data_IF_992474509155
#
_entry.id   IF_992474509155
#
_cell.length_a   1.000
_cell.length_b   1.000
_cell.length_c   1.000
_cell.angle_alpha   90.00
_cell.angle_beta   90.00
_cell.angle_gamma   90.00
#
_symmetry.space_group_name_H-M   'P 1'
#
loop_
_entity.id
_entity.type
_entity.pdbx_description
1 polymer ?
#
# COMPACT_ATOMS: atom_id res chain seq x y z
N UNK A 1 -8.12 -8.15 48.06
CA UNK A 1 -8.85 -9.48 47.64
C UNK A 1 -10.02 -9.24 47.48
N UNK A 2 -10.46 -9.75 46.00
CA UNK A 2 -12.05 -9.05 46.24
C UNK A 2 -12.72 -10.09 46.23
N UNK A 3 -14.27 -10.27 46.64
CA UNK A 3 -14.82 -11.54 46.01
C UNK A 3 -14.84 -11.84 45.66
N UNK A 4 -14.76 -13.28 45.24
CA UNK A 4 -15.26 -14.36 44.14
C UNK A 4 -16.71 -14.57 44.09
N UNK A 5 -17.53 -14.32 43.26
CA UNK A 5 -18.35 -14.91 42.98
C UNK A 5 -18.71 -15.76 42.39
N UNK A 6 -19.28 -17.08 42.69
CA UNK A 6 -19.56 -18.06 41.80
C UNK A 6 -21.33 -18.37 41.44
N UNK A 7 -21.43 -18.52 40.00
CA UNK A 7 -23.12 -17.76 39.68
C UNK A 7 -23.51 -19.60 38.80
N UNK A 8 -24.61 -19.88 39.24
CA UNK A 8 -25.24 -21.11 38.22
C UNK A 8 -25.99 -20.58 37.40
N UNK A 9 -26.55 -21.16 36.41
CA UNK A 9 -27.41 -20.61 35.63
C UNK A 9 -27.69 -19.09 35.18
N UNK A 10 -26.07 -18.24 35.05
CA UNK A 10 -26.08 -16.93 34.91
C UNK A 10 -25.96 -16.99 32.97
N UNK A 11 -26.96 -15.42 32.49
CA UNK A 11 -27.31 -15.10 31.50
C UNK A 11 -26.89 -13.94 31.01
N UNK A 12 -26.08 -13.68 30.09
CA UNK A 12 -24.94 -12.68 29.39
C UNK A 12 -25.51 -12.03 28.58
N UNK A 13 -26.46 -10.90 28.22
CA UNK A 13 -26.72 -9.90 27.25
C UNK A 13 -26.33 -9.01 27.24
N UNK A 14 -26.05 -8.16 26.01
CA UNK A 14 -25.70 -6.79 25.40
C UNK A 14 -27.27 -6.18 24.94
N UNK A 15 -28.19 -6.93 25.23
CA UNK A 15 -29.67 -6.34 24.42
C UNK A 15 -30.15 -5.47 25.55
N UNK A 16 -30.70 -4.37 25.21
CA UNK A 16 -31.64 -3.17 25.96
C UNK A 16 -32.78 -3.71 26.52
N UNK A 17 -33.14 -4.73 26.18
CA UNK A 17 -34.49 -4.96 26.74
C UNK A 17 -33.68 -6.13 28.17
N UNK A 18 -34.46 -5.64 29.29
CA UNK A 18 -33.45 -6.74 30.14
C UNK A 18 -34.32 -7.59 30.95
N UNK A 19 -35.89 -7.36 30.57
CA UNK A 19 -36.73 -8.38 31.57
C UNK A 19 -37.09 -9.76 30.00
N UNK A 20 -36.74 -9.39 29.16
CA UNK A 20 -36.94 -10.68 27.89
C UNK A 20 -36.10 -10.34 26.81
N UNK A 21 -34.49 -10.21 27.11
CA UNK A 21 -33.66 -10.15 25.86
C UNK A 21 -33.94 -11.48 24.65
N UNK A 22 -34.22 -10.29 23.50
CA UNK A 22 -34.25 -11.36 22.42
C UNK A 22 -33.00 -12.10 22.13
N UNK A 23 -31.63 -11.96 22.87
CA UNK A 23 -30.84 -13.29 22.65
C UNK A 23 -29.82 -12.76 23.56
N UNK A 24 -29.04 -13.95 24.39
CA UNK A 24 -28.22 -14.03 25.70
C UNK A 24 -27.25 -15.26 25.12
N UNK A 25 -26.57 -15.39 25.78
CA UNK A 25 -25.70 -16.59 26.68
C UNK A 25 -25.99 -16.77 27.59
N UNK A 26 -26.47 -18.31 27.78
CA UNK A 26 -26.36 -18.88 29.04
C UNK A 26 -25.74 -19.19 29.24
N UNK A 27 -25.14 -19.34 30.75
CA UNK A 27 -23.72 -20.01 31.26
C UNK A 27 -24.67 -20.71 32.30
N UNK A 28 -23.45 -22.37 32.35
CA UNK A 28 -24.40 -23.03 32.95
C UNK A 28 -23.28 -22.80 34.50
N UNK A 29 -22.32 -22.31 34.38
CA UNK A 29 -21.51 -22.43 35.95
C UNK A 29 -20.67 -20.88 35.74
N UNK A 30 -20.39 -19.80 36.34
CA UNK A 30 -19.58 -19.21 36.00
C UNK A 30 -18.62 -18.77 37.29
N UNK A 31 -17.71 -18.60 36.95
CA UNK A 31 -16.49 -17.51 38.26
C UNK A 31 -16.48 -16.04 38.05
N UNK A 32 -17.40 -15.14 38.45
CA UNK A 32 -17.04 -14.21 38.79
C UNK A 32 -16.29 -12.61 40.22
N UNK A 33 -15.45 -12.49 39.05
CA UNK A 33 -14.27 -11.29 39.97
C UNK A 33 -14.74 -10.18 39.75
N UNK A 34 -15.12 -9.87 40.52
CA UNK A 34 -15.72 -8.03 40.33
C UNK A 34 -14.62 -7.18 39.87
N UNK A 35 -14.45 -6.47 38.78
CA UNK A 35 -13.73 -5.51 38.04
C UNK A 35 -12.72 -6.30 37.35
N UNK A 36 -12.42 -7.40 37.18
CA UNK A 36 -11.46 -8.36 36.60
C UNK A 36 -11.97 -9.04 35.56
N UNK A 37 -12.80 -10.09 35.42
CA UNK A 37 -13.40 -11.27 34.73
C UNK A 37 -14.41 -11.96 34.97
N UNK A 38 -14.81 -12.47 34.15
CA UNK A 38 -15.94 -13.86 34.33
C UNK A 38 -15.11 -14.46 33.68
N UNK A 39 -15.17 -16.04 34.19
CA UNK A 39 -14.52 -17.24 33.47
C UNK A 39 -15.85 -17.97 33.92
N UNK A 40 -16.23 -18.73 32.82
CA UNK A 40 -17.10 -19.78 32.32
C UNK A 40 -17.17 -20.86 32.20
N UNK A 41 -17.51 -22.17 32.55
CA UNK A 41 -17.70 -23.42 32.29
C UNK A 41 -18.40 -23.36 30.68
N UNK A 42 -19.33 -24.18 30.57
CA UNK A 42 -20.49 -24.73 28.88
C UNK A 42 -21.16 -23.47 28.71
N UNK A 43 -20.80 -22.47 27.87
CA UNK A 43 -21.82 -22.00 27.35
C UNK A 43 -22.41 -22.17 26.24
N UNK A 44 -23.65 -21.57 25.67
CA UNK A 44 -24.45 -21.68 24.54
C UNK A 44 -25.24 -20.16 23.90
N UNK A 45 -25.49 -20.46 22.97
CA UNK A 45 -26.37 -19.48 22.32
C UNK A 45 -27.73 -19.53 22.48
N UNK A 46 -28.74 -18.51 23.52
CA UNK A 46 -30.08 -18.50 23.01
C UNK A 46 -30.63 -17.41 22.53
N UNK A 47 -31.33 -17.34 21.51
CA UNK A 47 -31.62 -16.45 20.60
C UNK A 47 -33.49 -17.01 21.08
N UNK A 48 -34.54 -15.66 21.31
CA UNK A 48 -36.12 -15.99 21.11
C UNK A 48 -36.39 -17.05 21.92
N UNK A 49 -35.64 -17.12 22.85
CA UNK A 49 -36.09 -18.59 24.08
C UNK A 49 -35.54 -19.78 23.26
N UNK A 50 -34.88 -19.94 22.47
CA UNK A 50 -34.63 -20.80 21.38
C UNK A 50 -33.18 -21.45 21.88
N UNK A 51 -32.88 -21.98 21.95
CA UNK A 51 -30.98 -22.59 22.50
C UNK A 51 -30.71 -23.14 21.47
N UNK A 52 -29.77 -22.59 20.66
CA UNK A 52 -28.65 -23.05 19.54
C UNK A 52 -27.74 -24.14 20.46
N UNK A 53 -28.10 -25.14 20.39
CA UNK A 53 -26.96 -25.81 21.07
C UNK A 53 -25.71 -26.31 19.86
N UNK A 54 -25.92 -26.54 18.84
CA UNK A 54 -24.65 -26.58 18.14
C UNK A 54 -23.88 -25.39 17.56
N UNK A 55 -24.00 -24.05 18.50
CA UNK A 55 -23.36 -22.85 18.75
C UNK A 55 -22.55 -22.46 20.36
N UNK A 56 -21.91 -23.48 21.14
CA UNK A 56 -21.97 -23.92 22.24
C UNK A 56 -20.42 -23.86 22.20
N UNK A 57 -19.76 -22.93 23.22
CA UNK A 57 -18.32 -23.18 23.86
C UNK A 57 -18.11 -23.76 25.05
N UNK A 58 -17.08 -24.62 25.11
CA UNK A 58 -16.98 -24.95 26.66
C UNK A 58 -16.28 -24.55 27.66
N UNK A 59 -16.01 -23.36 27.21
CA UNK A 59 -15.74 -22.31 28.56
C UNK A 59 -15.42 -21.19 27.66
N UNK A 60 -15.69 -19.81 28.41
CA UNK A 60 -15.84 -18.40 27.95
C UNK A 60 -14.91 -17.55 29.04
N UNK A 61 -14.52 -16.33 28.53
CA UNK A 61 -14.08 -15.44 29.25
C UNK A 61 -14.12 -13.83 28.62
N UNK A 62 -14.73 -13.32 30.08
CA UNK A 62 -15.37 -11.80 29.62
C UNK A 62 -14.55 -11.29 30.54
N UNK A 63 -13.76 -10.20 30.30
CA UNK A 63 -12.56 -9.28 30.67
C UNK A 63 -13.77 -8.28 31.29
N UNK A 64 -13.66 -7.84 32.60
CA UNK A 64 -14.33 -6.23 33.12
C UNK A 64 -13.29 -5.29 32.58
N UNK A 65 -12.65 -5.02 32.18
CA UNK A 65 -11.62 -4.03 31.90
C UNK A 65 -12.63 -2.97 30.91
N UNK A 66 -12.42 -1.85 31.78
CA UNK A 66 -12.32 -0.52 31.36
C UNK A 66 -11.23 0.00 30.10
N UNK A 67 -10.24 -1.04 29.96
CA UNK A 67 -8.89 -1.10 28.80
C UNK A 67 -9.14 -2.28 27.93
N UNK A 68 -8.88 -1.53 26.71
CA UNK A 68 -8.24 -2.80 25.30
C UNK A 68 -8.12 -4.46 25.94
N UNK A 69 -8.99 -4.74 25.37
CA UNK A 69 -8.76 -6.36 25.93
C UNK A 69 -9.14 -7.21 24.82
N UNK A 70 -7.88 -8.38 24.84
CA UNK A 70 -7.94 -9.09 23.94
C UNK A 70 -9.68 -10.37 24.12
N UNK A 71 -10.35 -10.86 22.83
CA UNK A 71 -11.71 -11.54 23.33
C UNK A 71 -11.88 -11.94 21.69
N UNK A 72 -13.61 -12.85 21.85
CA UNK A 72 -14.00 -13.64 20.88
C UNK A 72 -14.82 -12.49 19.82
N UNK A 73 -15.09 -12.67 18.82
CA UNK A 73 -15.97 -11.66 17.39
C UNK A 73 -16.81 -12.51 17.30
N UNK A 74 -18.12 -12.50 17.96
CA UNK A 74 -19.01 -13.26 17.04
C UNK A 74 -19.76 -13.28 15.76
N UNK A 75 -20.02 -14.53 15.22
CA UNK A 75 -20.38 -14.42 13.74
C UNK A 75 -21.49 -13.86 13.62
N UNK A 76 -21.92 -13.05 12.41
CA UNK A 76 -22.59 -12.90 11.85
C UNK A 76 -23.28 -14.00 11.01
N UNK A 77 -24.49 -14.23 11.22
CA UNK A 77 -25.36 -15.41 10.27
C UNK A 77 -26.33 -14.72 9.07
N UNK A 78 -26.48 -15.65 8.67
CA UNK A 78 -27.66 -15.04 7.04
C UNK A 78 -28.03 -16.28 6.26
N UNK A 79 -28.54 -16.29 5.22
CA UNK A 79 -28.13 -16.91 4.03
C UNK A 79 -28.05 -16.19 2.86
N UNK A 80 -27.70 -16.88 1.89
CA UNK A 80 -27.03 -16.92 0.76
C UNK A 80 -27.56 -17.34 -0.63
N UNK A 81 -27.97 -16.95 -1.82
CA UNK A 81 -28.93 -18.04 -2.81
C UNK A 81 -27.92 -19.05 -3.60
N UNK A 82 -26.10 -18.16 -3.91
CA UNK A 82 -25.67 -19.04 -4.55
C UNK A 82 -24.70 -20.02 -3.51
N UNK A 83 -24.69 -19.60 -2.11
CA UNK A 83 -23.67 -19.94 -1.24
C UNK A 83 -23.87 -20.72 -0.46
N UNK A 84 -25.52 -20.46 0.28
CA UNK A 84 -26.59 -21.26 1.18
C UNK A 84 -25.90 -20.65 2.36
N UNK A 85 -26.22 -20.48 3.93
CA UNK A 85 -26.13 -20.34 5.18
C UNK A 85 -25.03 -20.41 4.63
N UNK A 86 -24.45 -18.83 5.89
CA UNK A 86 -23.17 -18.68 6.56
C UNK A 86 -22.88 -18.23 8.16
N UNK A 87 -21.77 -18.47 8.42
CA UNK A 87 -21.57 -17.94 9.59
C UNK A 87 -19.90 -16.77 9.02
N UNK A 88 -20.10 -15.64 9.60
CA UNK A 88 -19.19 -14.81 8.63
C UNK A 88 -18.55 -13.79 9.64
N UNK A 89 -17.36 -13.11 9.54
CA UNK A 89 -16.63 -12.23 10.65
C UNK A 89 -16.66 -12.77 11.80
N UNK A 90 -16.91 -13.91 12.08
CA UNK A 90 -16.75 -14.41 13.13
C UNK A 90 -15.13 -15.00 13.81
N UNK A 91 -14.55 -14.83 14.83
CA UNK A 91 -12.98 -14.52 14.85
C UNK A 91 -13.01 -14.49 16.60
N UNK A 92 -11.14 -14.29 16.31
CA UNK A 92 -10.60 -13.80 17.74
C UNK A 92 -10.13 -12.34 17.38
N UNK A 93 -10.39 -11.38 18.52
CA UNK A 93 -9.38 -10.10 18.43
C UNK A 93 -8.07 -9.98 19.63
N UNK A 94 -7.66 -9.87 19.26
CA UNK A 94 -5.83 -9.34 19.71
C UNK A 94 -5.48 -8.14 20.24
N UNK A 95 -5.65 -7.85 21.43
CA UNK A 95 -4.61 -6.26 22.03
C UNK A 95 -3.51 -6.85 22.00
N UNK A 96 -2.41 -7.18 21.04
CA UNK A 96 -1.22 -7.20 20.88
C UNK A 96 -0.27 -6.14 21.85
N UNK A 97 -0.72 -4.96 21.85
CA UNK A 97 -0.46 -3.72 22.56
C UNK A 97 -1.34 -2.33 22.72
N UNK A 98 -1.00 -1.26 23.41
CA UNK A 98 -1.47 -0.25 23.18
C UNK A 98 -1.40 0.35 21.94
N UNK A 99 -0.88 -0.16 20.69
CA UNK A 99 -0.41 1.04 19.75
C UNK A 99 -0.65 -0.03 18.59
N UNK A 100 -1.23 -1.44 18.58
CA UNK A 100 -1.49 -2.60 17.45
C UNK A 100 -2.45 -3.70 17.82
N UNK A 101 -3.35 -3.39 17.12
CA UNK A 101 -4.42 -4.85 17.20
C UNK A 101 -4.06 -5.66 16.20
N UNK A 102 -4.68 -6.63 16.35
CA UNK A 102 -5.29 -8.13 15.17
C UNK A 102 -6.47 -8.65 15.20
N UNK A 103 -7.50 -8.63 14.47
CA UNK A 103 -8.23 -9.15 14.52
C UNK A 103 -8.28 -10.57 13.33
N UNK A 104 -8.42 -11.78 13.45
CA UNK A 104 -8.38 -12.61 12.74
C UNK A 104 -9.72 -13.51 12.61
N UNK A 105 -10.74 -13.59 11.30
CA UNK A 105 -11.34 -13.27 10.90
C UNK A 105 -12.00 -14.25 9.93
N UNK A 106 -12.99 -15.55 10.37
CA UNK A 106 -13.57 -16.80 9.27
C UNK A 106 -14.56 -16.43 9.16
N UNK A 107 -14.89 -16.52 7.99
CA UNK A 107 -16.22 -17.83 6.81
C UNK A 107 -16.78 -18.78 6.89
N UNK A 108 -17.75 -19.16 6.53
CA UNK A 108 -18.21 -20.99 6.21
C UNK A 108 -19.47 -20.38 5.44
N UNK A 109 -19.39 -21.46 4.62
CA UNK A 109 -20.66 -21.33 3.86
C UNK A 109 -21.12 -22.77 3.47
N UNK A 110 -22.05 -23.28 3.59
CA UNK A 110 -22.44 -24.26 3.73
C UNK A 110 -22.69 -25.22 2.61
N UNK A 111 -22.76 -24.57 1.67
CA UNK A 111 -22.43 -24.91 0.07
C UNK A 111 -20.57 -24.94 -0.06
N UNK A 112 -19.69 -25.13 0.76
CA UNK A 112 -18.19 -25.30 0.72
C UNK A 112 -17.73 -24.16 0.52
N UNK A 113 -18.00 -23.09 0.45
CA UNK A 113 -17.17 -21.79 0.23
C UNK A 113 -16.81 -21.34 1.74
N UNK A 114 -15.29 -20.60 2.09
CA UNK A 114 -15.15 -20.15 3.24
C UNK A 114 -14.07 -19.57 3.02
N UNK A 115 -13.70 -17.92 4.14
CA UNK A 115 -12.70 -17.42 4.18
C UNK A 115 -11.91 -17.34 5.15
N UNK A 116 -10.67 -17.06 5.22
CA UNK A 116 -10.10 -15.94 6.32
C UNK A 116 -9.96 -14.75 6.09
N UNK A 117 -9.88 -14.12 7.11
CA UNK A 117 -9.69 -12.12 7.24
C UNK A 117 -8.21 -12.38 8.44
N UNK A 118 -7.29 -10.83 8.26
CA UNK A 118 -6.62 -10.76 9.22
C UNK A 118 -6.65 -9.31 8.61
N UNK A 119 -7.33 -8.68 10.40
CA UNK A 119 -7.44 -6.90 10.27
C UNK A 119 -6.50 -6.60 11.39
N UNK A 120 -5.55 -5.76 11.40
CA UNK A 120 -5.00 -4.81 12.30
C UNK A 120 -4.89 -3.50 11.75
N UNK A 121 -4.93 -3.02 13.02
CA UNK A 121 -4.61 -1.22 12.77
C UNK A 121 -3.59 -0.85 13.99
N UNK A 122 -2.71 0.01 13.53
CA UNK A 122 -1.55 0.22 14.42
C UNK A 122 -1.17 1.88 14.34
N UNK A 123 -1.35 2.75 15.62
CA UNK A 123 -1.03 4.10 15.61
C UNK A 123 0.34 4.42 16.68
N UNK A 124 1.20 4.25 16.23
CA UNK A 124 2.59 5.59 17.68
C UNK A 124 2.11 6.76 17.23
N UNK A 125 1.76 7.66 18.19
CA UNK A 125 1.37 9.12 18.23
C UNK A 125 2.72 9.77 17.70
N UNK A 126 2.95 10.46 16.69
CA UNK A 126 4.37 11.53 16.20
C UNK A 126 5.00 10.53 15.41
N UNK A 127 4.99 9.15 15.55
CA UNK A 127 5.68 8.43 14.86
C UNK A 127 5.88 7.52 13.39
N UNK A 128 4.13 6.73 13.75
CA UNK A 128 3.73 6.32 12.98
C UNK A 128 1.88 5.45 12.86
N UNK A 129 1.60 5.39 11.83
CA UNK A 129 0.11 5.31 11.35
C UNK A 129 -0.18 4.02 10.75
N UNK A 130 -0.84 3.10 10.30
CA UNK A 130 -1.35 2.48 9.64
C UNK A 130 -2.33 1.59 9.89
N UNK A 131 -2.57 1.03 8.90
CA UNK A 131 -3.60 -0.49 8.78
C UNK A 131 -3.36 -1.31 7.75
N UNK A 132 -3.60 -2.62 8.06
CA UNK A 132 -3.17 -3.62 7.68
C UNK A 132 -4.64 -4.92 6.99
N UNK A 133 -5.25 -5.05 5.98
CA UNK A 133 -6.10 -6.17 6.27
C UNK A 133 -5.79 -6.92 4.87
N UNK A 134 -5.67 -8.59 5.48
CA UNK A 134 -5.68 -9.26 4.17
C UNK A 134 -6.48 -10.42 4.75
N UNK A 135 -6.93 -10.55 3.13
CA UNK A 135 -8.37 -11.66 3.42
C UNK A 135 -7.81 -13.18 1.77
N UNK A 136 -8.11 -14.27 2.27
CA UNK A 136 -8.12 -15.49 1.41
C UNK A 136 -9.84 -15.71 1.30
N UNK A 137 -10.43 -16.10 0.30
CA UNK A 137 -11.68 -16.78 -0.08
C UNK A 137 -11.28 -17.84 -0.75
N UNK A 138 -12.05 -18.76 -0.70
CA UNK A 138 -12.76 -19.82 -1.52
C UNK A 138 -13.79 -20.00 -1.86
N UNK A 139 -14.75 -19.92 -3.03
CA UNK A 139 -15.84 -19.39 -3.72
C UNK A 139 -15.72 -20.75 -4.15
N UNK A 140 -17.01 -21.55 -3.72
CA UNK A 140 -17.10 -22.59 -4.61
C UNK A 140 -18.56 -22.32 -5.07
N UNK A 141 -19.41 -22.14 -6.18
CA UNK A 141 -19.98 -22.39 -7.02
C UNK A 141 -21.06 -23.50 -7.44
N UNK A 142 -22.17 -24.02 -7.67
CA UNK A 142 -22.38 -25.01 -8.40
C UNK A 142 -22.23 -26.54 -7.80
N UNK A 143 -22.69 -27.71 -8.22
CA UNK A 143 -22.42 -28.59 -7.80
C UNK A 143 -20.79 -29.28 -8.75
N UNK A 144 -20.52 -30.18 -8.14
CA UNK A 144 -19.02 -30.59 -8.68
C UNK A 144 -19.85 -32.24 -9.85
N UNK A 145 -19.70 -31.87 -10.96
CA UNK A 145 -19.58 -32.24 -12.39
C UNK A 145 -20.90 -32.06 -12.59
N UNK A 146 -21.62 -30.83 -12.57
CA UNK A 146 -22.16 -30.11 -13.35
C UNK A 146 -21.54 -28.60 -13.87
N UNK A 147 -22.16 -28.30 -15.21
CA UNK A 147 -21.28 -27.36 -16.22
C UNK A 147 -21.68 -25.89 -15.21
N UNK A 148 -21.90 -25.75 -14.21
CA UNK A 148 -21.98 -24.75 -13.53
C UNK A 148 -20.88 -24.53 -12.36
N UNK A 149 -20.35 -25.63 -11.97
CA UNK A 149 -19.06 -25.76 -11.49
C UNK A 149 -17.77 -25.24 -11.55
N UNK A 150 -17.78 -24.03 -10.26
CA UNK A 150 -16.98 -23.16 -10.45
C UNK A 150 -16.20 -23.25 -8.93
N UNK A 151 -15.09 -23.03 -9.09
CA UNK A 151 -14.06 -23.21 -8.04
C UNK A 151 -13.26 -21.73 -7.82
N UNK A 152 -13.54 -20.87 -7.10
CA UNK A 152 -12.14 -19.76 -7.28
C UNK A 152 -11.63 -19.98 -5.71
N UNK A 153 -10.20 -19.51 -5.71
CA UNK A 153 -9.42 -19.07 -4.75
C UNK A 153 -8.74 -17.73 -4.91
N UNK A 154 -9.56 -16.67 -4.37
CA UNK A 154 -8.93 -15.25 -4.57
C UNK A 154 -8.56 -14.90 -3.12
N UNK A 155 -7.78 -13.80 -3.16
CA UNK A 155 -7.07 -13.17 -2.16
C UNK A 155 -6.88 -11.41 -2.36
N UNK A 156 -6.90 -10.69 -0.86
CA UNK A 156 -6.95 -9.56 -1.48
C UNK A 156 -5.78 -8.96 0.23
N UNK A 157 -5.07 -7.92 -0.30
CA UNK A 157 -3.92 -7.09 0.70
C UNK A 157 -4.23 -5.84 0.68
N UNK A 158 -4.60 -4.99 1.37
CA UNK A 158 -4.96 -3.89 1.90
C UNK A 158 -3.69 -3.10 3.12
N UNK A 159 -2.97 -2.82 2.40
CA UNK A 159 -2.05 -1.82 3.31
C UNK A 159 -1.64 -0.79 3.18
N UNK A 160 -1.85 0.30 4.12
CA UNK A 160 -1.30 1.80 4.41
C UNK A 160 -0.50 2.28 5.60
N UNK A 161 0.35 2.64 5.48
CA UNK A 161 1.54 2.89 6.00
C UNK A 161 1.85 4.45 6.15
N UNK A 162 2.03 5.54 7.08
CA UNK A 162 2.55 6.85 7.12
C UNK A 162 3.18 6.91 8.15
N UNK A 163 4.42 7.21 7.85
CA UNK A 163 5.60 7.80 9.22
C UNK A 163 5.12 8.81 8.98
N UNK A 164 4.63 9.29 10.45
CA UNK A 164 5.30 10.91 11.10
C UNK A 164 6.41 11.88 10.69
N UNK A 165 6.20 12.80 10.12
CA UNK A 165 7.58 13.45 10.10
C UNK A 165 8.17 13.74 11.17
N UNK A 166 8.03 13.76 11.83
CA UNK A 166 8.55 14.19 13.17
C UNK A 166 9.04 12.98 14.21
N UNK A 167 9.24 12.10 13.49
CA UNK A 167 9.74 10.77 14.05
C UNK A 167 11.04 10.10 13.89
N UNK A 168 11.50 11.08 12.08
CA UNK A 168 12.37 11.61 11.62
C UNK A 168 12.77 12.20 10.41
N UNK A 169 13.47 13.26 10.69
CA UNK A 169 12.98 14.10 9.44
C UNK A 169 14.03 13.81 8.10
N UNK A 170 14.97 12.69 8.69
CA UNK A 170 15.80 12.06 7.53
C UNK A 170 15.20 11.36 6.47
N UNK A 171 14.18 9.85 7.12
CA UNK A 171 14.08 9.00 6.62
C UNK A 171 12.00 9.28 6.84
N UNK A 172 11.60 9.12 5.38
CA UNK A 172 10.14 9.02 5.33
C UNK A 172 10.18 7.74 4.44
N UNK A 173 9.05 6.95 4.83
CA UNK A 173 8.41 5.69 4.66
C UNK A 173 6.82 5.79 4.72
N UNK A 174 6.44 5.82 3.42
CA UNK A 174 4.88 5.37 2.95
C UNK A 174 4.36 4.31 2.54
N UNK A 175 3.41 3.50 2.78
CA UNK A 175 2.71 2.99 1.76
C UNK A 175 1.37 2.42 1.82
N UNK A 176 1.10 2.32 0.28
CA UNK A 176 -0.10 2.67 0.08
C UNK A 176 -0.93 1.31 -0.99
N UNK A 177 -0.69 -0.07 -0.24
CA UNK A 177 -1.00 -1.35 -0.80
C UNK A 177 -2.17 -1.78 -1.13
N UNK A 178 -3.19 -1.87 -2.27
CA UNK A 178 -3.88 -2.28 -2.64
C UNK A 178 -4.02 -3.43 -3.68
N UNK A 179 -3.99 -4.88 -3.64
CA UNK A 179 -3.78 -6.07 -4.69
C UNK A 179 -4.39 -6.66 -4.17
N UNK A 180 -5.03 -7.77 -4.82
CA UNK A 180 -5.85 -8.71 -5.03
C UNK A 180 -5.90 -9.55 -6.70
N UNK A 181 -6.69 -10.64 -6.26
CA UNK A 181 -6.68 -11.60 -7.67
C UNK A 181 -7.67 -10.71 -8.01
N UNK A 182 -7.89 -10.43 -9.81
CA UNK A 182 -9.07 -9.97 -10.54
C UNK A 182 -10.66 -10.35 -10.32
N UNK A 183 -10.60 -11.55 -9.90
CA UNK A 183 -11.55 -12.25 -9.17
C UNK A 183 -12.41 -11.70 -7.89
N UNK A 184 -11.61 -11.49 -6.98
CA UNK A 184 -11.93 -11.24 -5.51
C UNK A 184 -12.96 -10.03 -5.68
N UNK A 185 -13.40 -9.62 -6.50
CA UNK A 185 -14.34 -8.22 -6.10
C UNK A 185 -15.51 -8.95 -6.80
N UNK A 186 -15.81 -9.47 -7.82
CA UNK A 186 -16.76 -9.82 -8.44
C UNK A 186 -17.19 -10.97 -7.82
N UNK A 187 -16.62 -12.18 -7.17
CA UNK A 187 -16.96 -13.37 -6.45
C UNK A 187 -17.25 -12.80 -4.74
N UNK A 188 -17.05 -11.67 -4.67
CA UNK A 188 -17.30 -10.89 -2.89
C UNK A 188 -18.74 -9.92 -3.76
N UNK A 189 -19.11 -9.79 -4.79
CA UNK A 189 -20.53 -9.26 -4.78
C UNK A 189 -22.00 -9.27 -4.24
N UNK A 190 -22.19 -10.57 -3.53
CA UNK A 190 -22.86 -10.77 -2.85
C UNK A 190 -22.60 -10.63 -1.57
N UNK A 191 -21.86 -9.88 -1.02
CA UNK A 191 -21.62 -9.73 0.64
C UNK A 191 -23.16 -9.34 1.01
N UNK A 192 -23.77 -9.45 2.13
CA UNK A 192 -24.74 -8.37 2.55
C UNK A 192 -24.26 -7.45 3.21
N UNK A 193 -23.18 -7.31 3.58
CA UNK A 193 -22.07 -6.56 3.96
C UNK A 193 -21.26 -5.12 2.82
N UNK A 194 -21.57 -4.38 2.43
CA UNK A 194 -21.22 -3.76 1.27
C UNK A 194 -19.74 -3.35 2.14
N UNK A 195 -19.06 -3.53 1.42
CA UNK A 195 -17.53 -2.64 2.21
C UNK A 195 -17.89 -1.30 2.36
N UNK A 196 -17.00 -0.66 2.96
CA UNK A 196 -17.51 0.66 3.22
C UNK A 196 -16.96 1.38 1.84
N UNK A 197 -17.02 0.99 1.03
CA UNK A 197 -16.56 1.67 -0.14
C UNK A 197 -17.85 1.10 -1.27
N UNK A 198 -18.63 0.52 -1.28
CA UNK A 198 -19.99 -0.36 -1.82
C UNK A 198 -19.58 -0.87 -3.26
N UNK A 199 -19.98 -0.54 -4.22
CA UNK A 199 -20.41 -0.73 -5.12
C UNK A 199 -19.20 -0.25 -6.07
N UNK A 200 -18.42 1.15 -5.47
CA UNK A 200 -17.39 1.64 -6.26
C UNK A 200 -16.30 0.49 -6.52
N UNK A 201 -15.77 -0.35 -5.74
CA UNK A 201 -14.92 -1.16 -5.79
C UNK A 201 -14.92 -2.62 -6.88
N UNK A 202 -16.19 -2.87 -7.10
CA UNK A 202 -16.51 -3.82 -7.98
C UNK A 202 -16.36 -3.40 -9.49
N UNK A 203 -16.60 -2.16 -9.52
CA UNK A 203 -16.48 -0.95 -10.69
C UNK A 203 -14.96 -1.17 -11.31
N UNK A 204 -13.99 -0.80 -10.01
CA UNK A 204 -12.77 -0.17 -10.41
C UNK A 204 -11.99 -1.55 -11.44
N UNK A 205 -12.00 -1.26 -12.42
CA UNK A 205 -11.42 -1.93 -13.44
C UNK A 205 -9.48 -1.68 -13.30
N UNK A 206 -8.84 -0.95 -12.27
CA UNK A 206 -7.81 -0.67 -11.86
C UNK A 206 -7.50 -0.28 -10.66
N UNK A 207 -6.30 -1.25 -9.94
CA UNK A 207 -5.71 -0.93 -8.61
C UNK A 207 -4.48 -0.55 -8.83
N UNK A 208 -3.89 0.13 -7.57
CA UNK A 208 -2.96 1.13 -7.68
C UNK A 208 -1.86 0.95 -6.29
N UNK A 209 -1.03 0.09 -6.46
CA UNK A 209 -0.01 -0.38 -5.14
C UNK A 209 1.30 0.65 -4.98
N UNK A 210 1.36 1.72 -3.58
CA UNK A 210 3.04 2.12 -4.08
C UNK A 210 3.64 1.82 -2.99
N UNK A 211 4.94 1.86 -2.51
CA UNK A 211 6.05 2.25 -1.31
C UNK A 211 6.46 2.83 -1.74
N UNK A 212 7.07 4.04 -0.80
CA UNK A 212 8.07 4.55 -1.01
C UNK A 212 8.72 4.59 0.58
N UNK A 213 10.31 5.49 -0.14
CA UNK A 213 11.05 5.21 0.91
C UNK A 213 12.43 6.40 0.38
N UNK A 214 12.11 7.32 1.57
CA UNK A 214 13.06 8.77 1.08
C UNK A 214 14.05 8.72 2.77
N UNK A 215 15.68 8.67 1.95
CA UNK A 215 16.42 9.03 2.84
C UNK A 215 17.81 9.97 2.50
N UNK A 216 17.49 11.34 3.21
CA UNK A 216 18.20 12.46 3.16
C UNK A 216 19.33 12.18 4.03
N UNK A 217 20.52 12.86 3.67
CA UNK A 217 21.93 12.78 4.70
C UNK A 217 22.01 14.40 5.10
N UNK A 218 21.74 14.29 6.65
CA UNK A 218 21.98 15.94 7.03
C UNK A 218 23.35 16.31 6.52
N UNK A 219 24.44 16.15 6.25
CA UNK A 219 25.60 16.69 6.38
C UNK A 219 26.33 16.43 4.54
N UNK A 220 25.58 15.97 4.09
CA UNK A 220 25.89 15.25 2.87
C UNK A 220 24.16 16.12 1.86
N UNK A 221 25.39 16.22 0.49
CA UNK A 221 24.12 16.79 -0.37
C UNK A 221 23.13 15.99 -1.52
N UNK A 222 23.43 14.40 -0.53
CA UNK A 222 22.56 13.39 -1.34
C UNK A 222 21.32 13.15 -0.77
N UNK A 223 20.44 12.40 -1.80
CA UNK A 223 19.13 12.47 -1.17
C UNK A 223 18.73 11.14 -2.26
N UNK A 224 18.79 10.10 -1.79
CA UNK A 224 18.59 8.83 -1.99
C UNK A 224 16.52 8.64 -1.49
N UNK A 225 16.14 8.35 -2.96
CA UNK A 225 14.93 7.70 -3.37
C UNK A 225 14.26 6.60 -3.63
N UNK A 226 13.29 5.60 -2.94
CA UNK A 226 12.80 4.14 -3.58
C UNK A 226 11.24 4.49 -3.97
N UNK A 227 10.90 3.94 -5.00
CA UNK A 227 9.19 4.08 -4.88
C UNK A 227 9.28 2.57 -5.74
N UNK A 228 8.35 1.67 -5.14
CA UNK A 228 7.61 0.46 -6.03
C UNK A 228 5.87 0.73 -6.27
N UNK A 229 6.04 0.69 -7.45
CA UNK A 229 4.27 0.32 -7.99
C UNK A 229 4.20 -0.53 -8.56
N UNK A 230 3.32 -1.09 -8.21
CA UNK A 230 1.97 -2.28 -8.76
C UNK A 230 0.85 -1.58 -9.31
N UNK A 231 0.73 -1.55 -10.53
CA UNK A 231 -0.66 -1.29 -10.82
C UNK A 231 -1.34 -2.26 -11.69
N UNK A 232 -2.72 -2.80 -11.28
CA UNK A 232 -2.99 -3.48 -11.80
C UNK A 232 -4.52 -3.67 -12.79
N UNK A 233 -4.96 -4.30 -13.72
CA UNK A 233 -5.79 -3.77 -14.58
C UNK A 233 -6.65 -4.98 -14.47
N UNK A 234 -8.04 -4.88 -13.65
CA UNK A 234 -8.58 -6.18 -13.11
C UNK A 234 -9.25 -6.70 -14.46
N UNK A 235 -9.95 -6.05 -15.55
CA UNK A 235 -10.89 -6.36 -16.67
C UNK A 235 -9.86 -7.37 -17.25
N UNK A 236 -8.70 -7.22 -17.23
CA UNK A 236 -7.81 -8.34 -18.71
C UNK A 236 -6.51 -9.27 -18.02
N UNK A 237 -6.66 -8.66 -16.60
CA UNK A 237 -5.94 -9.90 -15.60
C UNK A 237 -4.58 -9.34 -15.87
N UNK A 238 -4.31 -7.81 -16.71
CA UNK A 238 -2.96 -7.66 -16.54
C UNK A 238 -2.36 -6.84 -15.19
N UNK A 239 -1.01 -6.79 -15.70
CA UNK A 239 -0.21 -6.61 -14.02
C UNK A 239 1.35 -5.57 -14.75
N UNK A 240 1.28 -3.92 -14.18
CA UNK A 240 2.37 -3.61 -14.64
C UNK A 240 3.11 -3.01 -13.11
N UNK A 241 4.86 -3.67 -13.01
CA UNK A 241 5.00 -3.62 -11.96
C UNK A 241 6.28 -2.48 -12.35
N UNK A 242 7.00 -1.98 -11.26
CA UNK A 242 8.25 -1.04 -11.06
C UNK A 242 8.35 -1.58 -9.94
N UNK A 243 9.87 -2.33 -10.21
CA UNK A 243 10.05 -2.69 -9.05
C UNK A 243 11.53 -2.82 -8.81
N UNK A 244 12.75 -2.53 -8.21
CA UNK A 244 12.35 -0.97 -7.60
C UNK A 244 12.75 -0.01 -8.83
N UNK A 245 12.31 1.42 -8.53
CA UNK A 245 12.51 2.87 -9.62
C UNK A 245 13.46 3.08 -8.25
N UNK A 246 14.86 4.19 -8.16
CA UNK A 246 15.29 4.04 -7.33
C UNK A 246 16.06 5.67 -8.28
N UNK A 247 16.04 6.49 -7.12
CA UNK A 247 16.22 7.88 -7.50
C UNK A 247 17.33 8.43 -6.67
N UNK A 248 18.58 8.58 -7.29
CA UNK A 248 19.48 9.43 -5.99
C UNK A 248 19.96 10.59 -6.35
N UNK A 249 19.62 12.03 -5.64
CA UNK A 249 19.64 13.44 -5.93
C UNK A 249 20.92 14.01 -5.41
N UNK A 250 22.11 14.48 -6.30
CA UNK A 250 23.27 15.38 -5.21
C UNK A 250 22.11 16.27 -5.44
N UNK A 251 22.01 17.46 -3.87
CA UNK A 251 21.68 19.29 -4.50
C UNK A 251 22.57 19.71 -5.13
N UNK A 252 22.28 20.74 -5.33
CA UNK A 252 23.46 22.00 -5.61
C UNK A 252 24.32 22.05 -5.04
N UNK A 253 25.99 21.92 -6.07
CA UNK A 253 26.99 22.27 -4.65
C UNK A 253 27.81 23.00 -6.05
N UNK A 254 28.75 23.93 -5.32
CA UNK A 254 29.39 24.69 -5.72
C UNK A 254 31.08 24.41 -5.63
N UNK A 255 31.74 23.32 -6.41
CA UNK A 255 32.94 22.38 -5.89
C UNK A 255 34.20 23.27 -6.26
N UNK A 256 33.89 24.65 -6.74
CA UNK A 256 35.26 25.53 -6.92
C UNK A 256 35.02 26.57 -5.46
N UNK A 257 33.57 26.44 -4.91
CA UNK A 257 34.06 27.97 -3.78
C UNK A 257 34.54 27.42 -2.58
N UNK A 258 35.43 28.60 -2.42
CA UNK A 258 36.27 28.75 -1.51
C UNK A 258 36.12 28.96 0.40
N UNK A 259 36.91 27.51 0.81
CA UNK A 259 36.05 27.49 2.58
C UNK A 259 35.93 28.76 2.93
N UNK A 260 37.00 29.84 3.24
CA UNK A 260 37.14 30.87 3.37
C UNK A 260 37.52 32.12 2.02
N UNK A 261 36.33 32.83 2.26
CA UNK A 261 36.87 33.65 0.91
C UNK A 261 36.94 34.84 1.60
N UNK A 262 37.64 35.29 0.92
CA UNK A 262 38.47 36.69 1.28
C UNK A 262 38.53 37.09 -0.15
N UNK A 263 37.46 38.92 -0.01
CA UNK A 263 37.13 39.47 -1.02
C UNK A 263 36.53 38.91 -2.04
N UNK A 264 36.31 39.40 -3.17
CA UNK A 264 35.21 39.67 -4.05
C UNK A 264 34.97 37.70 -4.67
N UNK A 265 33.80 37.36 -5.03
CA UNK A 265 33.88 35.97 -5.20
C UNK A 265 34.42 35.69 -6.99
N UNK A 266 35.58 34.67 -7.24
CA UNK A 266 35.77 34.51 -8.50
C UNK A 266 34.32 34.06 -9.22
N UNK A 267 34.99 34.16 -10.85
CA UNK A 267 34.01 33.59 -11.42
C UNK A 267 33.58 32.24 -11.72
N UNK A 268 34.63 31.67 -11.15
CA UNK A 268 34.67 29.92 -11.47
C UNK A 268 34.21 29.46 -9.56
N UNK A 269 34.26 30.21 -8.83
CA UNK A 269 33.59 29.70 -7.30
C UNK A 269 31.68 29.97 -7.39
N UNK A 270 31.33 30.63 -8.85
CA UNK A 270 30.11 30.63 -9.21
C UNK A 270 29.20 29.30 -9.89
N UNK A 271 30.16 28.46 -10.74
CA UNK A 271 29.83 27.34 -11.02
C UNK A 271 29.74 26.16 -10.03
N UNK A 272 28.14 25.68 -10.52
CA UNK A 272 27.80 25.18 -9.49
C UNK A 272 27.28 23.56 -10.59
N UNK A 273 27.14 22.48 -9.98
CA UNK A 273 26.73 21.10 -10.22
C UNK A 273 25.68 20.41 -9.53
N UNK A 274 24.80 19.52 -9.86
CA UNK A 274 23.88 19.08 -9.39
C UNK A 274 23.94 17.67 -9.85
N UNK A 275 23.62 16.59 -9.51
CA UNK A 275 23.33 15.05 -10.01
C UNK A 275 22.38 14.79 -9.53
N UNK A 276 21.43 14.27 -10.87
CA UNK A 276 20.50 12.98 -10.49
C UNK A 276 20.17 11.91 -11.33
N UNK A 277 20.56 10.61 -10.38
CA UNK A 277 20.71 9.39 -11.28
C UNK A 277 19.18 9.03 -10.85
N UNK A 278 18.67 7.93 -11.47
CA UNK A 278 17.66 7.13 -12.02
C UNK A 278 17.44 5.83 -12.53
N UNK A 279 17.31 4.62 -11.41
CA UNK A 279 17.50 3.64 -12.30
C UNK A 279 15.47 2.80 -12.14
N UNK A 280 15.29 2.23 -13.11
CA UNK A 280 14.26 1.77 -12.92
C UNK A 280 14.38 0.55 -13.74
N UNK A 281 13.61 -0.32 -12.87
CA UNK A 281 13.05 -1.66 -13.27
C UNK A 281 11.95 -2.10 -13.51
N UNK A 282 11.05 -2.73 -14.43
CA UNK A 282 10.11 -2.63 -14.90
C UNK A 282 9.45 -3.96 -15.77
N UNK A 283 8.19 -4.55 -15.58
CA UNK A 283 7.79 -5.75 -16.40
C UNK A 283 6.18 -5.37 -16.56
N UNK A 284 5.77 -5.64 -17.74
CA UNK A 284 4.71 -5.13 -17.97
C UNK A 284 3.62 -6.47 -18.20
N UNK A 285 2.82 -7.46 -17.44
CA UNK A 285 3.19 -9.11 -17.97
C UNK A 285 1.33 -9.22 -17.35
N UNK A 286 0.92 -10.86 -17.52
CA UNK A 286 -0.39 -11.23 -17.11
C UNK A 286 -0.13 -11.40 -15.20
N UNK A 287 -1.25 -11.34 -14.60
CA UNK A 287 -0.73 -11.76 -12.98
C UNK A 287 -0.49 -13.44 -13.18
N UNK A 288 -0.69 -14.39 -13.37
CA UNK A 288 -0.36 -16.02 -13.77
C UNK A 288 1.18 -15.85 -14.51
N UNK A 289 1.81 -15.09 -15.07
CA UNK A 289 2.95 -15.38 -15.45
C UNK A 289 4.32 -14.25 -14.90
N UNK A 290 3.44 -13.51 -13.64
CA UNK A 290 4.31 -12.67 -12.94
C UNK A 290 5.71 -13.41 -12.19
N UNK A 291 5.21 -14.39 -11.42
CA UNK A 291 6.03 -15.20 -10.71
C UNK A 291 6.78 -16.22 -11.30
N UNK A 292 6.80 -15.86 -12.44
CA UNK A 292 7.32 -16.96 -13.84
C UNK A 292 8.62 -15.93 -14.33
N UNK A 293 8.00 -15.34 -14.94
CA UNK A 293 9.07 -14.04 -15.40
C UNK A 293 10.68 -13.85 -15.26
N UNK A 294 11.73 -13.40 -15.99
CA UNK A 294 12.66 -13.90 -15.39
C UNK A 294 12.94 -12.51 -16.16
N UNK A 295 14.19 -11.44 -14.49
CA UNK A 295 14.68 -10.27 -14.03
C UNK A 295 15.33 -10.03 -15.13
N UNK A 296 16.08 -10.63 -16.14
CA UNK A 296 17.18 -10.21 -17.07
C UNK A 296 16.15 -10.31 -18.46
N UNK A 297 15.57 -11.43 -18.52
CA UNK A 297 14.67 -11.34 -20.08
C UNK A 297 13.40 -10.82 -20.22
N UNK A 298 12.24 -10.74 -19.16
CA UNK A 298 10.80 -10.15 -19.20
C UNK A 298 11.00 -8.87 -18.78
N UNK A 299 11.80 -8.57 -18.01
CA UNK A 299 11.90 -6.85 -17.29
C UNK A 299 12.92 -6.23 -18.13
N UNK A 300 12.19 -4.72 -17.74
CA UNK A 300 13.22 -3.75 -18.43
C UNK A 300 14.00 -3.15 -17.90
N UNK A 301 15.25 -3.03 -17.94
CA UNK A 301 16.26 -2.10 -16.36
C UNK A 301 17.07 -1.13 -17.68
N UNK A 302 16.64 -0.20 -17.06
CA UNK A 302 17.20 1.13 -17.27
C UNK A 302 17.59 1.59 -15.70
N UNK A 303 18.84 2.79 -16.50
CA UNK A 303 19.61 3.35 -15.62
C UNK A 303 19.81 4.69 -16.38
N UNK A 304 19.50 5.81 -16.06
CA UNK A 304 19.68 7.43 -16.61
C UNK A 304 20.40 8.24 -15.20
N UNK A 305 21.65 8.75 -15.56
CA UNK A 305 22.66 9.75 -15.30
C UNK A 305 22.41 11.43 -16.02
N UNK A 306 22.09 12.46 -15.04
CA UNK A 306 21.73 13.73 -15.76
C UNK A 306 22.71 14.80 -14.50
N UNK A 307 23.44 14.71 -15.27
CA UNK A 307 24.46 16.10 -14.68
C UNK A 307 24.31 17.49 -15.48
N UNK A 308 23.97 18.28 -14.40
CA UNK A 308 24.04 19.59 -15.06
C UNK A 308 24.47 20.13 -14.34
N UNK A 309 25.15 21.21 -15.17
CA UNK A 309 26.49 22.61 -14.60
C UNK A 309 25.89 23.43 -15.12
N UNK A 310 26.36 24.73 -14.15
CA UNK A 310 25.78 26.00 -14.56
C UNK A 310 27.00 26.94 -13.85
N UNK A 311 26.52 28.44 -14.64
CA UNK A 311 27.55 29.33 -14.11
C UNK A 311 26.40 30.39 -14.13
N UNK A 312 26.56 31.46 -13.14
CA UNK A 312 25.72 32.73 -14.17
C UNK A 312 26.92 34.05 -13.56
N UNK A 313 27.20 34.80 -14.27
CA UNK A 313 27.95 35.79 -14.35
C UNK A 313 27.69 37.01 -14.39
N UNK A 314 27.62 38.56 -13.82
CA UNK A 314 27.15 39.41 -14.34
C UNK A 314 28.15 40.26 -15.21
N UNK A 315 28.30 40.52 -16.24
CA UNK A 315 29.27 41.81 -16.81
C UNK A 315 29.18 42.63 -17.38
N UNK A 316 29.55 43.90 -17.05
CA UNK A 316 29.88 45.22 -17.10
C UNK A 316 28.57 45.36 -16.23
N UNK A 317 27.79 45.11 -14.66
CA UNK A 317 26.69 45.22 -14.33
C UNK A 317 25.32 45.09 -14.17
N UNK A 318 25.02 45.05 -15.35
CA UNK A 318 23.88 45.40 -16.25
C UNK A 318 23.71 43.99 -17.15
N UNK A 319 24.32 42.94 -17.67
CA UNK A 319 24.73 41.59 -18.57
C UNK A 319 24.44 40.42 -17.77
N UNK A 320 23.42 39.77 -17.14
CA UNK A 320 23.77 38.69 -16.36
C UNK A 320 24.01 37.27 -17.73
N UNK A 321 25.25 36.24 -18.00
CA UNK A 321 25.34 35.63 -18.84
C UNK A 321 25.36 34.20 -18.16
N UNK A 322 24.50 33.29 -18.49
CA UNK A 322 24.38 32.17 -17.56
C UNK A 322 24.98 31.04 -18.72
N UNK A 323 25.93 30.28 -18.73
CA UNK A 323 26.41 29.27 -19.50
C UNK A 323 25.61 28.37 -18.87
N UNK A 324 25.15 26.94 -19.59
CA UNK A 324 24.64 25.75 -18.82
C UNK A 324 25.21 24.54 -19.89
N UNK A 325 25.89 23.60 -19.11
CA UNK A 325 26.34 22.60 -19.59
C UNK A 325 25.50 21.32 -19.38
N UNK A 326 24.36 20.45 -19.63
CA UNK A 326 24.24 18.77 -18.95
C UNK A 326 24.16 17.78 -19.57
N UNK A 327 24.94 16.89 -19.11
CA UNK A 327 25.00 15.42 -19.72
C UNK A 327 24.36 14.75 -18.86
N UNK A 328 23.63 13.79 -20.11
CA UNK A 328 22.94 12.16 -19.79
C UNK A 328 23.52 11.28 -20.33
N UNK A 329 23.68 10.49 -19.52
CA UNK A 329 23.54 9.04 -19.92
C UNK A 329 22.67 8.05 -19.76
N UNK A 330 22.68 7.21 -20.52
CA UNK A 330 21.48 5.74 -20.13
C UNK A 330 22.20 4.56 -20.47
N UNK A 331 21.90 3.84 -19.57
CA UNK A 331 22.51 2.48 -19.82
C UNK A 331 21.33 1.63 -19.58
N UNK A 332 21.49 0.66 -20.59
CA UNK A 332 20.24 -0.05 -20.21
C UNK A 332 20.90 -2.13 -21.03
N UNK A 333 19.91 -2.81 -20.48
CA UNK A 333 20.43 -4.37 -20.41
C UNK A 333 20.15 -4.91 -21.57
N UNK A 334 19.45 -4.52 -22.55
CA UNK A 334 19.49 -5.22 -23.74
C UNK A 334 18.68 -3.89 -24.71
N UNK A 335 19.30 -4.48 -26.12
CA UNK A 335 19.04 -3.68 -27.34
C UNK A 335 18.29 -4.49 -28.66
N UNK A 336 17.06 -3.79 -28.62
CA UNK A 336 16.30 -4.25 -29.86
C UNK A 336 16.41 -3.76 -31.57
N UNK A 337 16.52 -4.94 -32.08
CA UNK A 337 16.47 -4.66 -33.58
C UNK A 337 15.35 -4.68 -33.96
N UNK A 338 15.15 -3.77 -34.44
CA UNK A 338 14.18 -4.06 -35.42
C UNK A 338 14.00 -3.61 -37.31
N UNK A 339 13.46 -4.10 -38.06
CA UNK A 339 13.38 -4.56 -39.40
C UNK A 339 11.94 -3.99 -39.73
N UNK A 340 11.85 -2.83 -40.74
CA UNK A 340 10.70 -2.57 -41.44
C UNK A 340 10.57 -3.79 -42.46
N UNK A 341 8.74 -4.30 -41.90
CA UNK A 341 8.12 -5.37 -42.45
C UNK A 341 6.66 -4.46 -43.53
N UNK A 342 7.27 -4.59 -45.05
CA UNK A 342 6.92 -3.80 -45.88
C UNK A 342 5.32 -4.37 -45.96
N UNK A 343 5.23 -5.84 -45.55
CA UNK A 343 3.56 -6.26 -45.61
C UNK A 343 2.46 -5.85 -44.48
N UNK A 344 3.06 -5.49 -43.34
CA UNK A 344 2.79 -5.21 -42.36
C UNK A 344 2.73 -3.33 -41.84
N UNK A 345 3.36 -2.79 -42.85
CA UNK A 345 3.81 -1.30 -43.41
C UNK A 345 4.41 -0.84 -41.57
N UNK A 346 4.97 -1.50 -41.19
CA UNK A 346 5.56 -1.08 -39.33
C UNK A 346 7.03 -1.90 -39.19
N UNK A 347 7.42 -1.02 -38.37
CA UNK A 347 8.80 -1.52 -37.76
C UNK A 347 8.16 -2.80 -37.04
N UNK A 348 9.23 -3.78 -37.05
CA UNK A 348 8.70 -4.96 -36.28
C UNK A 348 9.98 -5.49 -35.31
N UNK A 349 10.05 -6.13 -34.31
CA UNK A 349 11.06 -6.34 -33.43
C UNK A 349 11.83 -7.81 -33.88
N UNK A 350 13.14 -8.05 -34.39
CA UNK A 350 13.80 -9.18 -35.10
C UNK A 350 14.38 -9.48 -34.48
N UNK A 351 15.26 -8.99 -33.35
CA UNK A 351 16.10 -9.65 -32.11
C UNK A 351 16.39 -8.99 -31.13
N UNK A 352 15.84 -9.50 -29.80
CA UNK A 352 16.58 -9.04 -28.45
C UNK A 352 18.27 -9.58 -27.92
N UNK A 353 19.07 -8.54 -28.49
CA UNK A 353 20.31 -8.82 -27.74
C UNK A 353 20.40 -8.15 -26.35
N UNK A 354 20.89 -9.63 -25.07
CA UNK A 354 20.85 -8.84 -23.96
C UNK A 354 22.61 -8.63 -23.82
N UNK A 355 22.66 -7.06 -23.07
CA UNK A 355 23.90 -7.05 -22.80
C UNK A 355 24.13 -5.28 -22.07
N UNK A 356 25.33 -4.92 -22.21
CA UNK A 356 25.55 -3.54 -21.18
C UNK A 356 25.41 -2.13 -22.72
N UNK A 357 24.59 -1.52 -23.16
CA UNK A 357 24.45 -0.55 -23.61
C UNK A 357 24.52 0.27 -23.11
N UNK A 358 25.30 1.29 -23.99
CA UNK A 358 25.47 3.05 -23.30
C UNK A 358 24.89 3.62 -24.32
N UNK A 359 24.20 4.89 -23.81
CA UNK A 359 23.90 6.04 -25.08
C UNK A 359 24.29 6.84 -24.13
N UNK A 360 24.54 8.33 -24.80
CA UNK A 360 24.80 9.73 -24.04
C UNK A 360 24.75 10.65 -25.01
N UNK A 361 24.21 11.94 -24.42
CA UNK A 361 24.21 12.97 -25.00
C UNK A 361 24.03 14.21 -24.25
N UNK A 362 24.80 15.49 -24.74
CA UNK A 362 24.77 16.32 -23.87
C UNK A 362 24.54 17.64 -24.72
N UNK A 363 24.05 18.53 -23.96
CA UNK A 363 23.53 20.12 -24.34
C UNK A 363 24.42 21.29 -23.74
N UNK A 364 24.52 22.33 -24.77
CA UNK A 364 25.13 23.15 -24.27
C UNK A 364 24.48 24.33 -24.27
N UNK A 365 24.17 25.43 -23.86
CA UNK A 365 23.22 26.73 -24.25
C UNK A 365 24.45 27.79 -23.36
N UNK A 366 23.96 28.84 -23.84
CA UNK A 366 24.26 30.39 -22.76
C UNK A 366 23.26 31.18 -23.47
N UNK A 367 22.83 31.65 -22.28
CA UNK A 367 21.82 32.68 -21.78
C UNK A 367 22.33 33.92 -21.43
N UNK A 368 21.63 34.95 -21.99
CA UNK A 368 22.61 36.62 -22.01
C UNK A 368 20.99 37.65 -21.35
N UNK A 369 20.74 38.07 -20.41
CA UNK A 369 19.45 39.00 -19.73
C UNK A 369 20.31 40.15 -19.31
N UNK A 370 19.37 40.96 -19.72
CA UNK A 370 19.49 42.47 -19.20
C UNK A 370 18.61 42.91 -18.76
N UNK A 371 18.28 43.59 -17.80
CA UNK A 371 16.84 44.70 -17.41
C UNK A 371 17.09 46.49 -17.63
N UNK A 372 16.57 46.82 -18.66
CA UNK A 372 16.29 47.71 -18.74
C UNK A 372 15.09 48.95 -17.87
N UNK A 373 15.88 49.58 -16.99
CA UNK A 373 14.79 50.36 -16.40
C UNK A 373 14.87 51.88 -17.09
N UNK A 374 13.22 52.27 -17.65
CA UNK A 374 12.85 53.49 -17.68
C UNK A 374 11.80 53.90 -16.87
N UNK A 375 12.32 55.33 -16.88
CA UNK A 375 11.12 56.48 -16.02
C UNK A 375 10.23 57.09 -17.39
N UNK A 376 8.86 56.78 -17.10
CA UNK A 376 7.90 57.07 -18.33
C UNK A 376 7.46 58.41 -17.32
N UNK A 377 7.76 59.68 -17.78
CA UNK A 377 6.75 60.68 -17.84
C UNK A 377 5.03 60.27 -18.25
N UNK A 378 4.29 60.35 -17.86
CA UNK A 378 3.05 60.43 -18.76
C UNK A 378 2.77 62.12 -19.22
N UNK A 379 2.30 61.75 -20.66
CA UNK A 379 2.32 63.03 -21.39
C UNK A 379 1.17 63.87 -20.57
N UNK A 380 1.43 65.16 -19.83
CA UNK A 380 -0.07 65.57 -19.50
C UNK A 380 -0.90 65.56 -20.60
N UNK A 381 -2.05 65.22 -20.30
CA UNK A 381 -3.59 65.95 -21.59
C UNK A 381 -4.18 66.98 -21.13
#
# INVERSE_FOLDING_TARGET
EGDILNMVGGKYTTCDEHEHPHFYIQMTKAKVRPKKNIVTGPVYLVLEDVPLYPIGLPFCFFPFSSTYSSGIIMPTFGDESTRGFFLRDGGYYFALSDYMDLALLGEIYTKGSWGLSARSAYRKRYKFSGSFNASYLVTKLGDKGLPDYNLSKDFKVNWTHTQDPKANPYLSFSASVNFSTSSYDRNNQNSLYPNANGYADVNQNTKSSSINVTKRFPNNPFTISGTMSINQTTRDSSIAVTLPSMTVTMSRIFPFKRKHPVGKERWYEKISMSYSGTFSNSITTKENLLFKSNLIKDWQNAMQHSIPVSATFSVLKYLNISPSFNYKERWYTSKIEQEYDTQKQALVARDTTYGFYRIYDFNASISASTTLYGFYKPLPF
#
